data_IF_423895164337
#
_entry.id   IF_423895164337
#
_cell.length_a   1.000
_cell.length_b   1.000
_cell.length_c   1.000
_cell.angle_alpha   90.00
_cell.angle_beta   90.00
_cell.angle_gamma   90.00
#
_symmetry.space_group_name_H-M   'P 1'
#
loop_
_entity.id
_entity.type
_entity.pdbx_description
1 polymer ?
#
# COMPACT_ATOMS: atom_id res chain seq x y z
N UNK A 1 26.84 5.34 -13.13
CA UNK A 1 26.91 6.11 -11.57
C UNK A 1 26.27 4.67 -10.51
N UNK A 2 26.59 4.52 -9.29
CA UNK A 2 26.35 3.51 -8.88
C UNK A 2 24.85 3.50 -7.95
N UNK A 3 24.18 2.96 -7.65
CA UNK A 3 23.05 1.95 -7.00
C UNK A 3 23.00 2.76 -5.89
N UNK A 4 23.94 3.28 -4.97
CA UNK A 4 24.37 3.77 -3.87
C UNK A 4 24.17 5.21 -3.76
N UNK A 5 24.64 5.76 -5.21
CA UNK A 5 25.04 6.92 -5.32
C UNK A 5 23.73 7.62 -5.94
N UNK A 6 22.89 6.77 -6.86
CA UNK A 6 21.65 7.19 -7.26
C UNK A 6 20.17 6.76 -6.14
N UNK A 7 20.27 6.08 -5.30
CA UNK A 7 19.32 6.00 -4.24
C UNK A 7 19.61 7.53 -3.09
N UNK A 8 21.06 8.10 -3.03
CA UNK A 8 21.55 8.93 -2.04
C UNK A 8 21.16 10.40 -3.13
N UNK A 9 21.28 10.01 -3.87
CA UNK A 9 20.71 11.54 -5.09
C UNK A 9 19.06 11.56 -5.04
N UNK A 10 18.23 10.17 -5.15
CA UNK A 10 17.11 9.95 -4.87
C UNK A 10 16.60 11.22 -3.47
N UNK A 11 17.00 10.97 -2.41
CA UNK A 11 16.93 11.38 -1.21
C UNK A 11 16.97 12.11 -0.91
N UNK A 12 17.93 13.02 -1.77
CA UNK A 12 18.58 14.88 -1.23
C UNK A 12 17.46 15.70 -2.20
N UNK A 13 16.53 15.25 -2.88
CA UNK A 13 15.32 15.58 -3.60
C UNK A 13 14.55 15.70 -2.48
N UNK A 14 14.23 15.32 -0.96
CA UNK A 14 13.26 15.41 -0.11
C UNK A 14 13.31 14.11 -0.44
N UNK A 15 11.82 13.84 1.46
CA UNK A 15 11.48 13.26 1.05
C UNK A 15 9.59 13.87 0.74
N UNK A 16 9.50 12.36 0.56
CA UNK A 16 7.95 12.20 -0.10
C UNK A 16 6.60 13.80 0.23
N UNK A 17 7.05 13.90 1.00
CA UNK A 17 6.32 14.95 2.15
C UNK A 17 6.74 16.17 2.82
N UNK A 18 8.14 16.35 2.72
CA UNK A 18 8.86 16.96 3.54
C UNK A 18 9.51 18.76 3.38
N UNK A 19 9.15 18.76 2.15
CA UNK A 19 9.66 20.54 1.73
C UNK A 19 8.48 20.76 0.78
N UNK A 20 7.22 20.43 0.43
CA UNK A 20 6.27 20.39 -1.03
C UNK A 20 6.05 22.14 -0.51
N UNK A 21 6.34 23.15 -1.15
CA UNK A 21 5.52 24.27 -0.88
C UNK A 21 4.32 23.97 -2.03
N UNK A 22 2.96 24.81 -1.55
CA UNK A 22 1.71 24.49 -2.62
C UNK A 22 1.90 24.70 -4.13
N UNK A 23 3.16 24.98 -4.38
CA UNK A 23 3.41 25.23 -5.81
C UNK A 23 4.00 23.56 -6.46
N UNK A 24 3.80 22.86 -5.62
CA UNK A 24 4.93 21.36 -6.54
C UNK A 24 3.50 20.70 -7.14
N UNK A 25 2.49 20.38 -7.04
CA UNK A 25 1.61 19.73 -7.23
C UNK A 25 1.01 20.28 -8.61
N UNK A 26 1.64 19.95 -9.59
CA UNK A 26 1.34 20.71 -10.89
C UNK A 26 1.58 19.46 -11.91
N UNK A 27 1.39 18.91 -12.37
CA UNK A 27 1.10 17.98 -13.69
C UNK A 27 1.31 18.42 -14.73
N UNK A 28 2.11 19.67 -15.12
CA UNK A 28 2.41 20.10 -15.96
C UNK A 28 4.33 20.14 -16.09
N UNK A 29 4.89 20.15 -15.01
CA UNK A 29 5.81 19.77 -14.76
C UNK A 29 6.03 18.10 -15.56
N UNK A 30 5.26 17.50 -14.55
CA UNK A 30 5.83 15.56 -15.26
C UNK A 30 5.44 15.52 -16.83
N UNK A 31 4.76 16.46 -16.97
CA UNK A 31 4.52 16.54 -18.87
C UNK A 31 5.61 16.93 -19.27
N UNK A 32 6.22 17.96 -19.34
CA UNK A 32 7.21 18.45 -19.91
C UNK A 32 8.12 17.12 -19.81
N UNK A 33 8.79 16.92 -18.46
CA UNK A 33 9.71 16.15 -18.29
C UNK A 33 9.01 14.45 -18.84
N UNK A 34 8.12 14.04 -19.25
CA UNK A 34 7.56 13.18 -20.19
C UNK A 34 7.51 12.91 -21.75
N UNK A 35 7.35 14.45 -21.97
CA UNK A 35 7.64 15.32 -23.12
C UNK A 35 9.28 15.21 -24.14
N UNK A 36 10.24 15.24 -22.88
CA UNK A 36 11.54 15.21 -23.40
C UNK A 36 12.31 13.67 -23.25
N UNK A 37 11.19 12.83 -22.35
CA UNK A 37 11.64 10.72 -22.52
C UNK A 37 11.07 10.61 -23.41
N UNK A 38 9.91 11.44 -24.53
CA UNK A 38 9.64 10.26 -25.60
C UNK A 38 8.34 10.01 -25.24
N UNK A 39 7.33 10.58 -24.09
CA UNK A 39 6.23 9.72 -23.62
C UNK A 39 6.33 8.13 -23.37
N UNK A 40 7.32 8.22 -22.50
CA UNK A 40 6.95 6.43 -21.99
C UNK A 40 5.57 6.14 -21.84
N UNK A 41 5.19 7.10 -20.73
CA UNK A 41 3.79 6.40 -20.12
C UNK A 41 2.59 6.00 -21.40
N UNK A 42 2.78 6.15 -22.94
CA UNK A 42 2.03 5.48 -23.51
C UNK A 42 2.27 4.55 -24.16
N UNK A 43 3.50 3.78 -24.01
CA UNK A 43 3.79 2.59 -24.65
C UNK A 43 3.12 1.47 -23.63
N UNK A 44 2.17 1.39 -22.94
CA UNK A 44 1.28 0.13 -21.87
C UNK A 44 0.55 1.00 -21.78
N UNK A 45 -0.54 0.34 -21.69
CA UNK A 45 -1.60 0.10 -20.60
C UNK A 45 -2.08 0.22 -19.26
N UNK A 46 -2.38 1.28 -18.61
CA UNK A 46 -2.56 1.21 -17.42
C UNK A 46 -3.82 1.14 -16.20
N UNK A 47 -3.96 0.89 -15.08
CA UNK A 47 -4.86 0.84 -14.18
C UNK A 47 -4.59 2.08 -13.29
N UNK A 48 -5.39 2.32 -13.13
CA UNK A 48 -4.60 4.15 -11.75
C UNK A 48 -5.63 3.98 -10.69
N UNK A 49 -5.03 3.49 -9.15
CA UNK A 49 -5.74 3.50 -7.74
C UNK A 49 -5.33 4.27 -7.09
N UNK A 50 -6.95 5.03 -7.39
CA UNK A 50 -6.24 6.31 -5.98
C UNK A 50 -7.52 5.96 -4.48
N UNK A 51 -6.95 6.22 -2.98
CA UNK A 51 -7.58 5.80 -1.77
C UNK A 51 -7.23 6.27 -1.22
N UNK A 52 -7.91 6.58 0.03
CA UNK A 52 -6.74 6.78 1.78
C UNK A 52 -6.37 5.09 1.81
N UNK A 53 -7.11 3.94 2.15
CA UNK A 53 -6.41 3.00 2.72
C UNK A 53 -6.94 1.70 1.22
N UNK A 54 -6.11 1.22 1.57
CA UNK A 54 -6.32 -0.30 0.75
C UNK A 54 -5.61 -0.63 -0.73
N UNK A 55 -4.78 0.91 -1.03
CA UNK A 55 -4.10 1.26 -2.88
C UNK A 55 -3.82 -0.05 -2.86
N UNK A 56 -2.42 -0.51 -2.40
CA UNK A 56 -1.00 -1.25 -2.67
C UNK A 56 -1.92 -2.28 -2.10
N UNK A 57 -2.85 -2.72 -1.56
CA UNK A 57 -3.49 -4.36 -1.44
C UNK A 57 -4.24 -4.37 -2.58
N UNK A 58 -5.11 -3.87 -2.84
CA UNK A 58 -5.84 -3.72 -4.10
C UNK A 58 -5.02 -3.98 -5.35
N UNK A 59 -3.85 -3.02 -5.45
CA UNK A 59 -2.85 -2.96 -6.46
C UNK A 59 -2.38 -4.17 -6.56
N UNK A 60 -1.59 -4.68 -5.39
CA UNK A 60 -0.67 -5.93 -5.79
C UNK A 60 -1.60 -7.10 -5.74
N UNK A 61 -2.80 -7.26 -5.65
CA UNK A 61 -3.86 -8.15 -5.63
C UNK A 61 -4.21 -8.23 -7.43
N UNK A 62 -4.25 -6.87 -7.92
CA UNK A 62 -4.68 -7.56 -9.39
C UNK A 62 -3.54 -7.06 -10.12
N UNK A 63 -2.47 -7.00 -9.92
CA UNK A 63 -1.37 -7.31 -10.71
C UNK A 63 -0.58 -8.79 -10.41
N UNK A 64 -1.01 -9.18 -9.47
CA UNK A 64 -0.90 -11.07 -9.23
C UNK A 64 -2.05 -11.59 -9.88
N UNK A 65 -3.60 -11.10 -9.91
CA UNK A 65 -4.24 -11.55 -11.33
C UNK A 65 -4.19 -11.58 -12.60
N UNK A 66 -3.02 -10.24 -12.86
CA UNK A 66 -2.99 -10.30 -14.65
C UNK A 66 -1.55 -10.79 -14.78
N UNK A 67 -0.57 -11.29 -13.49
CA UNK A 67 0.53 -11.92 -14.41
C UNK A 67 -0.14 -13.90 -14.54
N UNK A 68 -0.89 -13.38 -13.29
CA UNK A 68 -1.39 -15.08 -13.54
C UNK A 68 -2.17 -15.70 -14.49
N UNK A 69 -2.45 -14.44 -15.25
CA UNK A 69 -3.23 -14.38 -16.17
C UNK A 69 -2.32 -14.81 -17.89
N UNK A 70 -1.11 -14.84 -17.79
CA UNK A 70 -0.23 -14.64 -18.51
C UNK A 70 0.49 -13.20 -18.94
N UNK A 71 0.00 -12.09 -18.41
CA UNK A 71 0.18 -10.90 -19.01
C UNK A 71 1.57 -9.96 -18.33
N UNK A 72 2.31 -9.77 -19.19
CA UNK A 72 3.52 -8.86 -18.62
C UNK A 72 3.20 -7.43 -17.86
N UNK A 73 2.97 -8.20 -17.02
CA UNK A 73 2.25 -6.75 -15.81
C UNK A 73 3.55 -6.07 -14.79
N UNK A 74 3.11 -4.49 -15.20
CA UNK A 74 4.01 -4.13 -14.42
C UNK A 74 3.13 -3.39 -12.78
N UNK A 75 3.61 -3.33 -12.02
CA UNK A 75 2.90 -3.09 -10.35
C UNK A 75 3.81 -1.29 -10.07
N UNK A 76 3.44 -0.52 -9.45
CA UNK A 76 4.08 0.82 -9.46
C UNK A 76 3.25 1.06 -8.10
N UNK A 77 3.99 1.47 -6.70
CA UNK A 77 3.28 1.39 -5.32
C UNK A 77 4.12 2.20 -4.63
N UNK A 78 3.91 2.95 -3.72
CA UNK A 78 4.44 3.80 -2.61
C UNK A 78 3.57 3.63 -1.53
N UNK A 79 4.54 3.93 -0.16
CA UNK A 79 5.80 3.60 0.31
C UNK A 79 6.75 2.30 0.05
N UNK A 80 7.67 2.32 0.00
CA UNK A 80 8.39 1.07 0.13
C UNK A 80 8.23 1.17 2.12
N UNK A 81 8.74 -0.38 1.94
CA UNK A 81 9.26 -1.13 3.00
C UNK A 81 10.78 -0.72 3.42
N UNK A 82 11.23 -1.51 2.83
CA UNK A 82 12.85 -1.83 3.06
C UNK A 82 14.02 -0.88 1.83
N UNK A 83 13.27 -1.08 0.73
CA UNK A 83 14.64 -0.70 -0.30
C UNK A 83 13.57 0.26 -1.23
N UNK A 84 13.80 0.96 -2.15
CA UNK A 84 13.14 2.01 -2.71
C UNK A 84 13.00 1.00 -3.82
N UNK A 85 13.60 -0.05 -4.81
CA UNK A 85 13.46 -0.85 -5.89
C UNK A 85 11.86 -1.20 -5.34
N UNK A 86 11.11 -1.56 -4.13
CA UNK A 86 9.83 -2.07 -4.25
C UNK A 86 8.93 -1.79 -4.57
N UNK A 87 8.86 -0.39 -4.91
CA UNK A 87 7.95 0.73 -5.84
C UNK A 87 7.72 -0.04 -7.50
N UNK A 88 8.92 -0.55 -7.98
CA UNK A 88 8.94 -0.53 -9.69
C UNK A 88 9.14 -1.96 -9.42
N UNK A 89 7.62 -2.64 -10.24
CA UNK A 89 7.82 -4.44 -9.92
C UNK A 89 7.38 -5.32 -11.50
N UNK A 90 8.30 -5.61 -12.19
CA UNK A 90 6.89 -6.52 -13.23
C UNK A 90 7.69 -7.99 -13.39
N UNK A 91 5.94 -8.57 -13.02
CA UNK A 91 5.86 -9.70 -12.82
C UNK A 91 6.21 -10.23 -11.33
N UNK A 92 6.08 -9.15 -10.53
CA UNK A 92 6.31 -9.64 -9.33
C UNK A 92 7.91 -9.11 -9.11
N UNK A 93 8.75 -9.30 -9.22
CA UNK A 93 10.03 -9.29 -9.65
C UNK A 93 10.29 -7.18 -9.19
N UNK A 94 11.21 -7.38 -8.47
CA UNK A 94 11.64 -5.68 -8.23
C UNK A 94 12.74 -5.21 -9.30
N UNK A 95 13.04 -3.97 -9.71
CA UNK A 95 13.84 -3.51 -10.66
C UNK A 95 15.26 -3.75 -9.78
N UNK A 96 15.86 -4.25 -11.01
CA UNK A 96 17.23 -4.69 -10.69
C UNK A 96 18.28 -2.99 -10.26
N UNK A 97 18.89 -3.31 -8.75
CA UNK A 97 20.02 -2.44 -8.75
C UNK A 97 20.58 -1.49 -10.21
N UNK A 98 21.48 -2.06 -11.08
CA UNK A 98 21.66 -1.36 -12.17
C UNK A 98 20.95 -0.98 -12.92
N UNK A 99 19.56 -1.52 -13.16
CA UNK A 99 18.69 -0.69 -13.74
C UNK A 99 18.14 0.52 -13.56
N UNK A 100 18.06 0.21 -12.16
CA UNK A 100 17.69 1.27 -11.46
C UNK A 100 18.62 2.72 -11.29
N UNK A 101 19.77 2.24 -11.32
CA UNK A 101 21.03 2.89 -11.28
C UNK A 101 21.08 3.83 -12.42
N UNK A 102 21.06 3.32 -13.88
CA UNK A 102 21.35 3.73 -14.79
C UNK A 102 19.84 4.53 -15.23
N UNK A 103 18.42 4.32 -15.16
CA UNK A 103 17.50 5.06 -15.34
C UNK A 103 17.33 6.57 -14.52
N UNK A 104 18.02 6.23 -13.40
CA UNK A 104 18.32 7.67 -12.78
C UNK A 104 19.06 8.44 -13.02
N UNK A 105 19.97 8.17 -13.40
CA UNK A 105 21.13 8.43 -14.38
C UNK A 105 20.81 9.71 -15.57
N UNK A 106 19.89 8.47 -16.52
CA UNK A 106 19.10 9.10 -17.70
C UNK A 106 18.15 10.26 -17.56
N UNK A 107 17.32 9.80 -16.42
CA UNK A 107 16.07 10.49 -15.94
C UNK A 107 16.47 12.06 -15.63
N UNK A 108 17.46 11.88 -14.85
CA UNK A 108 18.18 12.75 -13.70
C UNK A 108 18.94 14.00 -14.78
N UNK A 109 19.53 13.46 -15.74
CA UNK A 109 20.05 14.39 -17.04
C UNK A 109 19.23 15.15 -18.11
N UNK A 110 18.35 14.21 -18.15
CA UNK A 110 17.23 14.92 -18.82
C UNK A 110 16.48 16.29 -17.67
N UNK A 111 16.49 15.82 -16.73
CA UNK A 111 15.76 16.83 -15.64
C UNK A 111 16.47 18.14 -15.35
N UNK A 112 17.76 17.91 -15.31
CA UNK A 112 18.89 19.04 -15.31
C UNK A 112 19.10 19.90 -16.90
N UNK A 113 18.94 18.97 -18.08
CA UNK A 113 18.85 19.85 -19.23
C UNK A 113 17.79 20.55 -19.31
N UNK A 114 16.38 20.06 -18.76
CA UNK A 114 15.19 21.17 -19.11
C UNK A 114 15.16 22.03 -18.15
N UNK A 115 15.61 21.99 -16.68
CA UNK A 115 15.71 23.29 -16.14
C UNK A 115 16.99 24.19 -16.24
N UNK A 116 18.10 23.48 -17.05
CA UNK A 116 19.48 24.83 -17.70
C UNK A 116 18.76 25.26 -18.85
N UNK A 117 17.93 24.78 -19.77
CA UNK A 117 16.83 25.12 -20.76
C UNK A 117 15.70 26.46 -19.82
N UNK A 118 15.53 26.85 -19.03
CA UNK A 118 14.35 27.20 -18.16
C UNK A 118 13.24 26.74 -18.82
N UNK A 119 13.11 25.36 -19.50
CA UNK A 119 11.72 24.32 -19.57
C UNK A 119 11.21 24.13 -18.56
N UNK A 120 12.05 23.64 -17.23
CA UNK A 120 11.06 23.47 -15.38
C UNK A 120 11.93 24.60 -15.17
N UNK A 121 10.98 25.16 -14.08
CA UNK A 121 11.56 25.85 -13.09
C UNK A 121 12.26 25.71 -11.88
N UNK A 122 12.59 23.91 -11.62
CA UNK A 122 13.02 23.49 -10.62
C UNK A 122 12.99 22.35 -10.91
N UNK A 123 13.96 21.45 -10.53
CA UNK A 123 14.27 19.93 -11.00
C UNK A 123 13.01 18.95 -10.33
N UNK A 124 12.72 17.91 -11.26
CA UNK A 124 11.77 17.45 -10.19
C UNK A 124 11.65 16.50 -9.16
N UNK A 125 10.85 16.52 -8.34
CA UNK A 125 10.69 16.13 -6.88
C UNK A 125 10.92 14.28 -6.48
N UNK A 126 11.23 14.23 -5.70
CA UNK A 126 11.51 12.66 -5.78
C UNK A 126 10.48 11.53 -5.95
N UNK A 127 8.95 12.01 -6.21
CA UNK A 127 7.72 11.41 -6.75
C UNK A 127 7.88 11.47 -7.80
N UNK A 128 7.96 12.74 -8.74
CA UNK A 128 7.89 13.01 -9.90
C UNK A 128 9.18 11.86 -10.38
N UNK A 129 10.32 12.10 -10.05
CA UNK A 129 11.63 11.02 -10.79
C UNK A 129 11.54 9.63 -10.34
N UNK A 130 10.87 9.42 -9.54
CA UNK A 130 10.30 7.61 -9.29
C UNK A 130 9.45 7.26 -10.47
N UNK A 131 8.49 8.27 -10.70
CA UNK A 131 6.88 7.95 -11.42
C UNK A 131 8.02 8.01 -13.04
N UNK A 132 9.05 9.01 -13.58
CA UNK A 132 9.67 8.74 -14.60
C UNK A 132 10.24 7.53 -15.00
N UNK A 133 10.93 7.20 -13.65
CA UNK A 133 12.46 5.90 -13.47
C UNK A 133 11.24 4.80 -14.21
N UNK A 134 9.83 4.71 -13.11
CA UNK A 134 8.88 3.32 -13.74
C UNK A 134 8.64 3.74 -14.84
N UNK A 135 8.20 4.48 -15.24
CA UNK A 135 7.80 4.70 -16.87
C UNK A 135 8.40 4.63 -18.13
N UNK A 136 9.80 4.95 -17.82
CA UNK A 136 10.86 4.48 -18.51
C UNK A 136 11.30 2.66 -18.36
N UNK A 137 11.45 2.37 -17.46
CA UNK A 137 11.47 1.18 -17.04
C UNK A 137 10.28 0.15 -17.69
N UNK A 138 9.16 0.43 -17.43
CA UNK A 138 7.99 -0.13 -18.28
C UNK A 138 8.05 -0.42 -19.77
N UNK A 139 7.88 0.81 -20.49
CA UNK A 139 8.03 0.97 -21.58
C UNK A 139 9.31 0.40 -22.51
N UNK A 140 10.63 0.67 -21.53
CA UNK A 140 11.51 -0.61 -22.45
C UNK A 140 11.54 -1.73 -22.12
N UNK A 141 10.77 -2.35 -21.13
CA UNK A 141 10.42 -3.85 -20.96
C UNK A 141 9.21 -4.17 -21.50
N UNK A 142 8.88 -3.43 -22.57
CA UNK A 142 7.80 -3.95 -23.61
C UNK A 142 6.25 -4.50 -22.24
N UNK A 143 5.94 -3.67 -21.32
CA UNK A 143 5.14 -4.48 -20.61
C UNK A 143 3.69 -4.49 -21.02
N UNK A 144 2.81 -5.02 -21.16
CA UNK A 144 1.30 -5.10 -21.46
C UNK A 144 0.60 -4.03 -20.81
N UNK A 145 0.57 -3.97 -19.37
CA UNK A 145 -0.62 -3.11 -18.75
C UNK A 145 0.64 -3.30 -16.90
N UNK A 146 0.65 -1.83 -16.77
CA UNK A 146 0.73 -1.12 -15.75
C UNK A 146 -0.19 -0.98 -14.35
N UNK A 147 0.13 -1.96 -13.54
CA UNK A 147 -1.16 -1.44 -11.95
C UNK A 147 -0.53 -0.34 -11.41
N UNK A 148 -1.13 1.05 -11.16
CA UNK A 148 0.06 2.45 -10.43
C UNK A 148 -1.11 2.66 -9.56
N UNK A 149 -0.11 2.61 -8.33
CA UNK A 149 -0.81 3.00 -7.02
C UNK A 149 -0.18 4.80 -7.16
N UNK A 150 -1.39 5.41 -6.52
CA UNK A 150 -1.24 7.07 -6.67
C UNK A 150 -0.58 7.19 -5.15
N UNK A 151 0.37 8.34 -5.15
CA UNK A 151 1.27 8.39 -4.17
C UNK A 151 0.25 9.01 -3.23
N UNK A 152 -0.92 10.38 -3.60
CA UNK A 152 -1.48 11.32 -2.40
C UNK A 152 -2.26 11.80 -3.63
N UNK A 153 -3.14 11.97 -2.82
CA UNK A 153 -4.42 12.44 -3.27
C UNK A 153 -5.15 11.85 -5.27
N UNK A 154 -4.70 12.24 -5.90
CA UNK A 154 -5.57 12.04 -7.38
C UNK A 154 -5.21 12.93 -8.27
N UNK A 155 -5.66 14.01 -7.87
CA UNK A 155 -5.73 14.96 -9.20
C UNK A 155 -4.53 15.03 -10.06
N UNK A 156 -4.00 15.39 -8.82
CA UNK A 156 -2.34 16.26 -9.11
C UNK A 156 -1.11 15.22 -9.08
N UNK A 157 -1.66 14.00 -8.99
CA UNK A 157 -0.39 12.99 -8.76
C UNK A 157 0.58 12.79 -9.99
N UNK A 158 1.66 12.33 -9.76
CA UNK A 158 2.24 12.47 -11.06
C UNK A 158 2.08 10.97 -11.85
N UNK A 159 1.78 9.88 -11.19
CA UNK A 159 0.67 9.12 -11.81
C UNK A 159 -0.39 9.57 -13.12
N UNK A 160 -1.18 10.28 -12.11
CA UNK A 160 -2.50 10.70 -12.85
C UNK A 160 -2.35 11.60 -14.33
N UNK A 161 -0.88 11.07 -14.87
CA UNK A 161 -0.62 12.06 -16.27
C UNK A 161 -0.93 10.73 -17.27
N UNK A 162 -1.32 9.30 -16.83
CA UNK A 162 -1.50 8.21 -17.71
C UNK A 162 -2.99 8.11 -18.56
N UNK A 163 -3.76 7.49 -19.15
CA UNK A 163 -5.08 7.60 -19.62
C UNK A 163 -5.30 6.35 -19.38
N UNK A 164 -5.97 5.92 -17.88
CA UNK A 164 -6.06 4.71 -17.16
C UNK A 164 -7.20 3.99 -18.91
N UNK A 165 -6.99 2.68 -18.39
CA UNK A 165 -8.22 1.83 -18.92
C UNK A 165 -9.32 1.90 -17.97
N UNK A 166 -8.88 1.61 -16.69
CA UNK A 166 -10.11 1.82 -15.61
C UNK A 166 -9.14 2.51 -14.60
N UNK A 167 -10.33 3.19 -13.79
CA UNK A 167 -9.79 3.69 -12.58
C UNK A 167 -10.38 3.13 -11.75
N UNK A 168 -9.48 3.23 -10.40
CA UNK A 168 -9.94 2.13 -9.12
C UNK A 168 -10.26 3.35 -8.01
N UNK A 169 -10.94 3.42 -7.15
CA UNK A 169 -11.31 4.38 -5.98
C UNK A 169 -11.48 3.41 -4.96
N UNK A 170 -10.27 3.30 -3.75
CA UNK A 170 -10.34 2.48 -2.44
C UNK A 170 -11.56 3.17 -1.51
N UNK A 171 -11.19 2.57 -0.09
CA UNK A 171 -12.03 3.07 0.68
C UNK A 171 -10.81 4.66 1.15
N UNK A 172 -12.28 6.20 1.24
CA UNK A 172 -11.46 7.18 1.39
C UNK A 172 -12.01 7.43 2.84
N UNK A 173 -10.97 8.21 3.44
CA UNK A 173 -11.00 8.55 5.49
C UNK A 173 -10.28 9.55 5.57
N UNK A 174 -10.31 10.28 6.50
CA UNK A 174 -9.34 11.52 6.96
C UNK A 174 -8.03 10.95 6.87
N UNK A 175 -6.65 12.12 5.62
CA UNK A 175 -5.23 11.41 5.94
C UNK A 175 -5.11 12.77 5.50
N UNK A 176 -3.92 12.76 5.18
CA UNK A 176 -2.88 14.38 4.97
C UNK A 176 -3.95 14.92 4.46
N UNK A 177 -4.42 15.88 5.39
CA UNK A 177 -5.59 17.55 5.62
C UNK A 177 -4.75 18.18 5.39
N UNK A 178 -3.78 18.36 5.51
CA UNK A 178 -2.87 19.63 5.40
C UNK A 178 -2.57 19.98 3.36
N UNK A 179 -2.48 18.65 3.26
CA UNK A 179 -2.91 18.91 1.42
C UNK A 179 -3.90 18.68 0.84
N UNK A 180 -4.82 17.76 1.08
CA UNK A 180 -6.37 17.09 0.61
C UNK A 180 -7.31 17.90 0.87
N UNK A 181 -7.43 18.22 2.46
CA UNK A 181 -8.61 19.33 2.67
C UNK A 181 -9.15 18.66 4.06
N UNK A 182 -9.87 19.49 4.92
CA UNK A 182 -10.45 18.87 6.03
C UNK A 182 -11.66 18.07 6.33
N UNK A 183 -11.94 17.73 5.09
CA UNK A 183 -13.43 16.54 5.25
C UNK A 183 -13.13 15.98 3.76
N UNK A 184 -13.79 14.63 4.13
CA UNK A 184 -14.26 13.50 3.30
C UNK A 184 -14.29 13.63 2.13
N UNK A 185 -15.31 15.07 1.67
CA UNK A 185 -16.00 15.06 0.34
C UNK A 185 -14.62 15.91 0.02
N UNK A 186 -13.81 16.60 0.41
CA UNK A 186 -12.49 17.38 0.04
C UNK A 186 -11.30 16.54 -0.78
N UNK A 187 -11.30 15.45 0.02
CA UNK A 187 -10.24 14.50 0.32
C UNK A 187 -10.79 13.22 -0.97
N UNK A 188 -12.40 13.06 -0.92
CA UNK A 188 -13.18 12.36 -2.47
C UNK A 188 -12.68 13.36 -3.42
N UNK A 189 -13.11 14.57 -3.90
CA UNK A 189 -12.76 15.04 -4.58
C UNK A 189 -11.78 14.91 -5.44
N UNK A 190 -10.04 15.32 -4.28
CA UNK A 190 -8.88 15.18 -5.14
C UNK A 190 -8.30 13.86 -5.62
N UNK A 191 -8.97 12.76 -5.26
CA UNK A 191 -9.24 10.98 -5.46
C UNK A 191 -9.67 11.07 -6.62
N UNK A 192 -11.10 11.42 -6.90
CA UNK A 192 -12.04 11.68 -7.95
C UNK A 192 -11.36 12.03 -9.51
N UNK A 193 -10.44 12.97 -9.09
CA UNK A 193 -9.80 13.77 -9.95
C UNK A 193 -8.75 12.44 -11.14
N UNK A 194 -8.76 11.34 -10.89
CA UNK A 194 -8.60 10.29 -11.79
C UNK A 194 -9.33 9.43 -12.74
N UNK A 195 -10.31 10.04 -12.72
CA UNK A 195 -11.51 9.62 -13.71
C UNK A 195 -11.40 10.22 -14.64
N UNK A 196 -11.72 9.50 -16.06
CA UNK A 196 -11.63 10.02 -17.24
C UNK A 196 -13.10 10.13 -17.94
N UNK A 197 -13.19 10.81 -18.57
CA UNK A 197 -14.45 11.19 -19.41
C UNK A 197 -14.76 10.42 -20.57
N UNK A 198 -16.34 9.62 -20.28
CA UNK A 198 -16.21 8.36 -20.56
C UNK A 198 -15.24 6.81 -19.81
N UNK A 199 -14.66 7.23 -19.29
CA UNK A 199 -13.70 5.72 -18.90
C UNK A 199 -14.80 5.17 -17.72
N UNK A 200 -14.08 3.65 -17.47
CA UNK A 200 -14.49 3.32 -16.25
C UNK A 200 -13.79 3.38 -14.55
N UNK A 201 -14.82 3.18 -13.87
CA UNK A 201 -14.25 3.51 -12.32
C UNK A 201 -14.97 2.75 -11.64
N UNK A 202 -13.99 1.72 -10.99
CA UNK A 202 -14.38 0.65 -10.08
C UNK A 202 -14.48 1.21 -8.81
N UNK A 203 -15.34 1.15 -7.85
CA UNK A 203 -15.07 1.46 -6.23
C UNK A 203 -16.09 0.46 -5.65
N UNK A 204 -16.30 0.76 -4.05
CA UNK A 204 -17.09 0.25 -3.27
C UNK A 204 -17.90 1.43 -2.47
N UNK A 205 -19.04 1.48 -1.79
CA UNK A 205 -19.45 2.33 -1.05
C UNK A 205 -18.86 2.59 -0.08
N UNK A 206 -18.57 4.12 -0.25
CA UNK A 206 -17.59 5.24 0.77
C UNK A 206 -19.24 5.69 1.85
N UNK A 207 -18.27 6.49 2.89
CA UNK A 207 -19.31 7.80 3.59
C UNK A 207 -20.17 8.33 2.66
N UNK A 208 -21.09 8.54 2.90
CA UNK A 208 -22.05 9.56 2.13
C UNK A 208 -21.37 10.75 1.35
N UNK A 209 -20.50 11.47 1.72
CA UNK A 209 -19.98 12.48 1.20
C UNK A 209 -19.03 12.33 0.65
N UNK A 210 -18.04 11.15 0.30
CA UNK A 210 -17.49 10.31 -0.96
C UNK A 210 -18.58 9.65 -1.48
N UNK A 211 -19.41 9.36 -1.11
CA UNK A 211 -19.70 9.17 -2.44
C UNK A 211 -20.84 9.91 -3.44
N UNK A 212 -21.41 10.34 -2.78
CA UNK A 212 -21.96 11.98 -2.91
C UNK A 212 -21.10 12.55 -4.59
N UNK A 213 -19.60 12.85 -4.06
CA UNK A 213 -18.72 13.29 -4.71
C UNK A 213 -18.30 12.37 -5.80
N UNK A 214 -17.89 11.19 -5.40
CA UNK A 214 -17.95 10.20 -6.81
C UNK A 214 -19.04 10.12 -7.54
N UNK A 215 -20.21 9.94 -6.97
CA UNK A 215 -21.19 9.77 -7.92
C UNK A 215 -21.43 11.02 -8.94
N UNK A 216 -21.40 11.91 -8.83
CA UNK A 216 -21.36 13.50 -9.73
C UNK A 216 -20.40 13.46 -10.01
N UNK A 217 -19.39 13.39 -10.05
CA UNK A 217 -17.76 13.19 -11.17
C UNK A 217 -18.13 11.83 -12.18
N UNK A 218 -18.77 11.23 -11.88
CA UNK A 218 -18.94 9.57 -13.03
C UNK A 218 -20.45 10.52 -13.97
N UNK A 219 -21.47 11.03 -13.26
CA UNK A 219 -22.54 11.33 -13.81
C UNK A 219 -21.69 12.99 -14.59
N UNK A 220 -21.27 13.95 -14.25
CA UNK A 220 -20.56 14.85 -14.73
C UNK A 220 -19.61 14.77 -16.02
N UNK A 221 -18.55 13.36 -15.92
CA UNK A 221 -17.74 13.32 -16.90
C UNK A 221 -18.49 11.78 -17.65
N UNK A 222 -19.54 11.49 -17.72
CA UNK A 222 -20.18 10.79 -18.31
C UNK A 222 -19.71 9.16 -18.45
N UNK A 223 -18.81 9.26 -16.86
CA UNK A 223 -18.35 7.56 -16.84
C UNK A 223 -19.12 6.62 -16.33
N UNK A 224 -18.47 5.25 -16.79
CA UNK A 224 -19.25 4.12 -16.56
C UNK A 224 -18.63 3.99 -14.84
N UNK A 225 -19.63 4.00 -13.86
CA UNK A 225 -19.40 3.50 -12.25
C UNK A 225 -19.82 1.99 -12.43
N UNK A 226 -18.49 1.21 -11.91
CA UNK A 226 -18.53 -0.32 -11.56
C UNK A 226 -18.80 -0.46 -10.36
N UNK A 227 -19.51 -1.30 -9.52
CA UNK A 227 -19.97 -1.49 -8.08
C UNK A 227 -18.63 -2.58 -7.86
N UNK A 228 -18.08 -2.94 -7.32
CA UNK A 228 -17.53 -3.90 -6.48
C UNK A 228 -17.90 -4.96 -5.51
N UNK A 229 -19.03 -4.20 -4.73
CA UNK A 229 -19.85 -4.90 -3.86
C UNK A 229 -20.43 -6.34 -4.41
N UNK A 230 -20.66 -7.01 -5.52
CA UNK A 230 -20.97 -7.89 -5.89
C UNK A 230 -20.17 -8.87 -5.29
N UNK A 231 -18.49 -8.76 -5.48
CA UNK A 231 -17.42 -9.23 -4.76
C UNK A 231 -16.67 -9.35 -4.27
N UNK A 232 -17.64 -8.50 -2.80
CA UNK A 232 -17.64 -8.69 -1.20
C UNK A 232 -18.22 -9.84 -0.48
N UNK A 233 -17.59 -11.15 0.11
CA UNK A 233 -18.58 -12.26 0.73
C UNK A 233 -19.36 -11.43 1.63
N UNK A 234 -20.94 -11.78 1.20
CA UNK A 234 -21.51 -11.85 2.63
C UNK A 234 -21.40 -11.68 3.99
N UNK A 235 -21.07 -12.86 4.32
CA UNK A 235 -20.48 -13.21 5.77
C UNK A 235 -19.09 -14.70 5.17
N UNK A 236 -17.99 -14.49 5.80
CA UNK A 236 -17.01 -15.68 5.58
C UNK A 236 -17.43 -16.21 6.86
N UNK A 237 -17.80 -16.73 6.81
CA UNK A 237 -18.08 -18.48 7.79
C UNK A 237 -16.06 -18.44 7.76
N UNK A 238 -15.58 -17.76 9.30
CA UNK A 238 -14.48 -18.15 9.54
C UNK A 238 -14.00 -19.34 10.27
N UNK A 239 -14.43 -20.42 9.37
CA UNK A 239 -14.13 -22.06 9.89
C UNK A 239 -12.61 -21.71 10.09
N UNK A 240 -12.29 -21.41 11.23
CA UNK A 240 -10.74 -21.62 11.97
C UNK A 240 -10.34 -23.34 11.32
N UNK A 241 -9.88 -23.36 10.67
CA UNK A 241 -9.39 -24.96 10.56
C UNK A 241 -8.82 -25.53 11.72
N UNK A 242 -10.23 -26.64 12.21
CA UNK A 242 -9.90 -27.65 13.43
C UNK A 242 -8.07 -27.81 13.57
N UNK A 243 -7.67 -27.61 14.29
CA UNK A 243 -5.78 -28.14 14.12
C UNK A 243 -6.01 -30.29 14.23
N UNK A 244 -6.04 -30.46 12.99
CA UNK A 244 -5.79 -31.45 12.47
C UNK A 244 -4.33 -31.52 12.80
N UNK A 245 -3.65 -32.12 13.82
CA UNK A 245 -2.40 -32.41 13.79
C UNK A 245 -1.84 -33.64 12.92
N UNK A 246 -1.32 -32.48 11.74
CA UNK A 246 -0.15 -33.42 10.70
C UNK A 246 0.87 -33.59 11.45
N UNK A 247 1.92 -34.22 11.47
CA UNK A 247 3.13 -34.42 12.02
C UNK A 247 4.17 -33.64 11.26
N UNK A 248 4.67 -32.81 12.20
CA UNK A 248 5.66 -31.70 10.82
C UNK A 248 7.03 -32.57 10.61
N UNK A 249 7.20 -32.75 8.93
CA UNK A 249 8.57 -33.42 9.02
C UNK A 249 9.11 -32.21 8.78
N UNK A 250 10.29 -31.80 9.26
CA UNK A 250 11.08 -31.02 8.96
C UNK A 250 11.73 -30.87 7.11
N UNK A 251 11.81 -30.08 6.64
CA UNK A 251 12.60 -29.75 5.34
C UNK A 251 11.71 -28.72 4.75
N UNK A 252 12.60 -27.65 4.39
CA UNK A 252 12.80 -26.40 4.19
C UNK A 252 12.09 -25.11 4.92
N UNK A 253 13.33 -24.27 5.36
CA UNK A 253 12.32 -23.01 6.38
C UNK A 253 11.94 -21.94 5.17
N UNK A 254 10.77 -22.41 4.54
CA UNK A 254 9.91 -21.15 3.94
C UNK A 254 8.80 -20.20 5.33
N UNK A 255 9.44 -19.21 5.08
CA UNK A 255 8.69 -18.22 6.17
C UNK A 255 7.04 -18.64 6.44
N UNK A 256 6.65 -18.30 7.80
CA UNK A 256 4.94 -18.65 8.34
C UNK A 256 4.17 -17.56 7.37
N UNK A 257 3.29 -19.07 6.90
CA UNK A 257 2.68 -18.38 5.78
C UNK A 257 0.70 -18.01 6.56
N UNK A 258 0.76 -17.03 6.63
CA UNK A 258 -0.81 -16.58 7.04
C UNK A 258 -1.46 -17.61 6.63
N UNK A 259 -2.37 -17.93 7.49
CA UNK A 259 -3.70 -18.64 7.03
C UNK A 259 -4.41 -17.41 6.52
N UNK A 260 -4.52 -18.51 5.17
CA UNK A 260 -5.71 -17.95 4.12
C UNK A 260 -7.08 -17.51 4.38
N UNK A 261 -7.84 -16.51 4.08
CA UNK A 261 -8.97 -16.29 4.35
C UNK A 261 -9.68 -17.24 3.46
N UNK A 262 -10.41 -17.79 3.08
CA UNK A 262 -11.52 -19.00 2.36
C UNK A 262 -13.14 -18.37 2.67
N UNK A 263 -13.16 -18.52 1.09
CA UNK A 263 -15.06 -18.07 0.70
C UNK A 263 -14.84 -18.18 -1.03
N UNK A 264 -16.11 -18.96 -1.06
CA UNK A 264 -16.79 -18.90 -2.04
C UNK A 264 -16.94 -18.05 -3.40
N UNK A 265 -16.97 -17.74 -4.10
CA UNK A 265 -17.08 -16.08 -5.20
C UNK A 265 -17.30 -16.89 -6.32
N UNK A 266 -18.55 -15.74 -6.96
CA UNK A 266 -18.87 -15.98 -8.27
C UNK A 266 -18.34 -14.62 -8.98
N UNK A 267 -17.35 -14.97 -10.35
CA UNK A 267 -16.45 -14.50 -11.38
C UNK A 267 -16.67 -14.87 -12.42
N UNK A 268 -17.13 -14.04 -13.20
CA UNK A 268 -17.35 -14.31 -14.67
C UNK A 268 -18.41 -15.40 -15.20
N UNK A 269 -19.45 -15.65 -14.11
CA UNK A 269 -20.37 -17.16 -14.32
C UNK A 269 -19.83 -17.94 -13.65
N UNK A 270 -18.41 -18.01 -13.20
CA UNK A 270 -18.39 -19.69 -12.61
C UNK A 270 -17.73 -19.18 -11.24
N UNK A 271 -18.10 -20.13 -10.13
CA UNK A 271 -17.67 -20.16 -9.07
C UNK A 271 -16.72 -20.61 -8.70
N UNK A 272 -15.56 -19.93 -8.12
CA UNK A 272 -13.94 -20.22 -7.66
C UNK A 272 -13.93 -20.14 -6.34
N UNK A 273 -13.34 -20.88 -5.54
CA UNK A 273 -12.93 -20.48 -4.34
C UNK A 273 -11.65 -19.74 -4.34
N UNK A 274 -11.71 -18.14 -3.32
CA UNK A 274 -10.72 -17.33 -3.37
C UNK A 274 -10.37 -17.94 -1.84
N UNK A 275 -8.60 -18.17 -2.05
CA UNK A 275 -7.77 -17.98 -1.07
C UNK A 275 -7.17 -16.88 -0.69
N UNK A 276 -7.58 -16.31 0.17
CA UNK A 276 -6.23 -15.27 -0.23
C UNK A 276 -5.66 -15.00 1.15
N UNK A 277 -4.15 -14.71 1.39
CA UNK A 277 -3.00 -14.58 2.56
C UNK A 277 -3.44 -13.02 2.71
N UNK A 278 -3.85 -12.28 2.51
CA UNK A 278 -4.48 -10.59 3.36
C UNK A 278 -5.57 -10.88 3.75
N UNK A 279 -5.24 -10.59 5.34
CA UNK A 279 -6.32 -11.01 6.52
C UNK A 279 -6.61 -9.89 7.13
N UNK A 280 -8.04 -9.55 7.62
CA UNK A 280 -9.26 -9.29 7.74
C UNK A 280 -10.14 -8.68 6.48
N UNK A 281 -11.11 -8.36 7.28
CA UNK A 281 -12.30 -8.26 6.76
C UNK A 281 -12.18 -6.50 5.79
N UNK A 282 -11.14 -5.76 6.35
CA UNK A 282 -10.96 -4.50 4.60
C UNK A 282 -10.43 -4.89 3.73
N UNK A 283 -9.50 -6.43 3.67
CA UNK A 283 -8.66 -6.89 2.60
C UNK A 283 -9.79 -7.50 2.04
N UNK A 284 -10.80 -8.22 2.49
CA UNK A 284 -12.17 -8.97 1.25
C UNK A 284 -12.54 -7.42 0.25
N UNK A 285 -12.71 -6.36 0.83
CA UNK A 285 -13.14 -4.93 0.48
C UNK A 285 -11.54 -4.94 -0.72
N UNK A 286 -10.53 -5.11 -0.46
CA UNK A 286 -9.33 -4.71 -1.44
C UNK A 286 -9.26 -6.07 -2.44
N UNK A 287 -9.69 -7.25 -2.30
CA UNK A 287 -9.64 -8.67 -2.90
C UNK A 287 -10.83 -7.64 -3.96
N UNK A 288 -12.20 -7.62 -3.52
CA UNK A 288 -13.04 -7.33 -4.16
C UNK A 288 -13.16 -6.19 -5.59
N UNK A 289 -12.25 -4.98 -4.76
CA UNK A 289 -11.64 -4.12 -6.17
C UNK A 289 -10.90 -4.87 -7.11
N UNK A 290 -9.74 -5.62 -6.72
CA UNK A 290 -8.97 -6.22 -7.68
C UNK A 290 -9.92 -7.31 -8.68
N UNK A 291 -11.06 -8.14 -8.30
CA UNK A 291 -11.47 -8.80 -8.99
C UNK A 291 -12.45 -8.22 -9.95
N UNK A 292 -13.14 -6.93 -9.53
CA UNK A 292 -14.18 -6.45 -10.21
C UNK A 292 -13.52 -5.54 -11.42
N UNK A 293 -11.92 -4.90 -11.45
CA UNK A 293 -11.00 -4.19 -11.77
C UNK A 293 -10.34 -5.10 -12.97
N UNK A 294 -10.14 -6.07 -12.34
CA UNK A 294 -9.85 -7.51 -13.55
C UNK A 294 -10.99 -7.99 -14.31
N UNK A 295 -11.99 -8.45 -14.19
CA UNK A 295 -13.09 -8.73 -15.00
C UNK A 295 -13.57 -7.14 -15.77
N UNK A 296 -13.81 -6.09 -15.63
CA UNK A 296 -13.15 -4.65 -16.07
C UNK A 296 -12.44 -4.73 -17.41
N UNK A 297 -11.37 -5.37 -17.25
CA UNK A 297 -9.86 -5.54 -18.04
C UNK A 297 -10.21 -6.75 -19.43
N UNK A 298 -10.53 -7.70 -18.65
CA UNK A 298 -11.58 -8.84 -19.53
C UNK A 298 -12.30 -8.28 -20.74
N UNK A 299 -13.46 -7.56 -20.32
CA UNK A 299 -14.71 -6.87 -21.11
C UNK A 299 -13.52 -6.28 -21.92
N UNK A 300 -12.46 -5.27 -21.75
CA UNK A 300 -11.70 -4.29 -22.61
C UNK A 300 -10.97 -5.26 -23.93
N UNK A 301 -11.08 -6.86 -23.39
CA UNK A 301 -9.99 -7.68 -24.53
C UNK A 301 -8.68 -7.75 -23.79
N UNK A 302 -8.16 -7.69 -22.78
CA UNK A 302 -7.37 -8.31 -21.82
C UNK A 302 -7.18 -10.01 -21.65
N UNK A 303 -7.11 -10.80 -22.86
CA UNK A 303 -6.52 -11.63 -22.59
C UNK A 303 -6.24 -12.69 -21.71
N UNK A 304 -6.58 -14.33 -20.95
CA UNK A 304 -6.38 -14.74 -20.35
C UNK A 304 -6.57 -14.27 -19.00
N UNK A 305 -7.61 -13.55 -19.00
CA UNK A 305 -8.22 -13.17 -17.43
C UNK A 305 -9.28 -14.92 -17.59
N UNK A 306 -8.94 -15.34 -16.84
CA UNK A 306 -10.07 -16.58 -16.51
C UNK A 306 -10.08 -16.78 -14.90
N UNK A 307 -11.81 -17.47 -14.78
CA UNK A 307 -12.08 -17.94 -13.44
C UNK A 307 -10.52 -18.65 -12.43
N UNK A 308 -9.95 -19.72 -13.06
CA UNK A 308 -9.18 -20.20 -13.10
C UNK A 308 -7.48 -18.92 -12.64
N UNK A 309 -7.32 -17.81 -13.42
CA UNK A 309 -6.24 -17.08 -12.96
C UNK A 309 -6.68 -16.20 -12.08
N UNK A 310 -7.73 -16.10 -11.65
CA UNK A 310 -8.63 -15.12 -10.52
C UNK A 310 -7.79 -16.13 -8.98
N UNK A 311 -8.29 -17.92 -9.20
CA UNK A 311 -7.95 -18.07 -8.28
C UNK A 311 -6.48 -18.22 -7.57
N UNK A 312 -5.81 -18.67 -8.68
CA UNK A 312 -4.11 -18.52 -8.70
C UNK A 312 -3.64 -17.30 -8.65
N UNK A 313 -3.89 -16.02 -8.95
CA UNK A 313 -3.34 -14.69 -8.61
C UNK A 313 -3.93 -13.96 -7.37
N UNK A 314 -4.77 -13.75 -6.63
CA UNK A 314 -5.70 -13.95 -5.26
C UNK A 314 -4.28 -14.71 -4.19
N UNK A 315 -4.78 -16.02 -4.71
CA UNK A 315 -3.76 -17.04 -3.67
C UNK A 315 -1.68 -16.46 -3.46
N UNK A 316 -1.53 -16.08 -4.89
CA UNK A 316 0.09 -16.18 -4.91
C UNK A 316 0.13 -14.50 -4.57
N UNK A 317 -1.15 -13.72 -4.13
CA UNK A 317 -0.97 -12.35 -3.69
C UNK A 317 0.42 -12.40 -2.58
N UNK A 318 1.54 -11.38 -2.93
CA UNK A 318 2.44 -11.16 -1.32
C UNK A 318 2.05 -9.92 -1.46
N UNK A 319 2.06 -9.31 -0.13
CA UNK A 319 1.93 -7.50 0.27
C UNK A 319 2.49 -7.48 1.86
N UNK A 320 4.07 -7.24 1.59
CA UNK A 320 4.16 -7.74 3.53
C UNK A 320 3.42 -6.74 4.11
N UNK A 321 3.68 -6.88 5.84
CA UNK A 321 3.41 -5.63 6.36
C UNK A 321 2.04 -5.69 6.34
N UNK A 322 1.09 -6.40 5.76
CA UNK A 322 -0.42 -6.24 6.44
C UNK A 322 -0.81 -7.58 6.98
N UNK A 323 -1.06 -7.30 8.29
CA UNK A 323 -1.71 -7.90 9.29
C UNK A 323 -0.65 -9.42 8.91
N UNK A 324 1.19 -9.24 8.78
CA UNK A 324 1.63 -10.30 8.04
C UNK A 324 2.41 -11.11 9.33
N UNK A 325 1.90 -12.29 9.43
CA UNK A 325 2.21 -13.04 11.03
C UNK A 325 3.54 -13.46 10.86
N UNK A 326 4.14 -14.06 11.85
CA UNK A 326 5.58 -14.32 12.09
C UNK A 326 5.43 -15.41 13.14
N UNK A 327 5.55 -16.93 13.01
CA UNK A 327 5.07 -18.01 13.88
C UNK A 327 6.46 -17.97 14.59
N UNK A 328 6.07 -18.15 16.11
CA UNK A 328 6.87 -18.19 16.69
C UNK A 328 8.47 -18.85 16.53
N UNK A 329 9.20 -18.54 17.19
CA UNK A 329 10.61 -19.13 16.33
C UNK A 329 12.14 -18.38 16.90
N UNK A 330 13.00 -18.89 17.26
CA UNK A 330 14.12 -18.47 17.75
C UNK A 330 14.64 -17.56 18.91
N UNK A 331 13.37 -18.17 19.91
CA UNK A 331 12.89 -17.35 21.17
C UNK A 331 12.16 -16.19 21.10
N UNK A 332 11.77 -16.05 19.99
CA UNK A 332 10.50 -15.03 19.62
C UNK A 332 9.18 -15.52 19.78
N UNK A 333 8.01 -15.03 20.68
CA UNK A 333 6.84 -15.01 20.43
C UNK A 333 6.44 -14.91 18.85
N UNK A 334 5.01 -15.07 18.67
CA UNK A 334 4.07 -15.42 17.38
C UNK A 334 4.32 -13.03 17.30
N UNK A 335 4.74 -12.95 15.98
CA UNK A 335 5.06 -11.04 15.83
C UNK A 335 3.95 -10.65 14.72
N UNK A 336 3.16 -9.92 14.70
CA UNK A 336 2.53 -9.11 13.77
C UNK A 336 2.93 -7.97 13.28
N UNK A 337 3.09 -8.20 11.97
CA UNK A 337 3.93 -6.85 11.95
C UNK A 337 2.57 -5.70 10.75
N UNK A 338 1.98 -5.01 11.27
CA UNK A 338 0.85 -4.10 10.47
C UNK A 338 1.25 -2.77 10.46
N UNK A 339 1.29 -2.39 8.96
CA UNK A 339 1.66 -0.67 8.42
C UNK A 339 0.44 -0.20 8.35
N UNK A 340 -0.90 -0.07 9.62
CA UNK A 340 -2.03 1.30 10.03
C UNK A 340 -0.98 2.24 10.66
N UNK A 341 -1.76 3.46 10.11
CA UNK A 341 -0.77 4.53 9.96
C UNK A 341 -1.88 5.70 10.35
N UNK A 342 -3.14 5.35 10.66
CA UNK A 342 -4.06 6.61 10.38
C UNK A 342 -5.30 5.60 11.48
N UNK A 343 -6.13 6.54 12.11
CA UNK A 343 -7.45 5.72 12.46
C UNK A 343 -7.88 4.83 12.02
N UNK A 344 -8.39 4.68 10.53
CA UNK A 344 -9.32 3.85 9.89
C UNK A 344 -8.11 2.61 10.06
N UNK A 345 -7.02 2.59 9.75
CA UNK A 345 -6.01 1.84 9.33
C UNK A 345 -6.27 0.89 11.15
N UNK A 346 -5.99 1.79 12.45
CA UNK A 346 -5.87 1.08 13.37
C UNK A 346 -7.06 0.34 13.65
N UNK A 347 -8.69 0.74 13.12
CA UNK A 347 -9.67 0.12 13.74
C UNK A 347 -9.47 -0.94 12.67
N UNK A 348 -9.11 -1.13 11.36
CA UNK A 348 -9.17 -2.17 10.42
C UNK A 348 -7.94 -3.52 11.20
N UNK A 349 -6.82 -2.89 11.97
CA UNK A 349 -5.86 -3.87 12.59
C UNK A 349 -6.65 -4.28 14.24
N UNK A 350 -7.24 -3.52 15.26
CA UNK A 350 -7.92 -3.82 16.11
C UNK A 350 -9.20 -4.85 15.62
N UNK A 351 -10.16 -4.55 14.59
CA UNK A 351 -10.76 -5.67 14.26
C UNK A 351 -10.10 -6.97 13.89
N UNK A 352 -8.98 -7.00 13.44
CA UNK A 352 -7.84 -8.34 13.05
C UNK A 352 -7.74 -9.00 13.84
N UNK A 353 -7.15 -8.33 14.80
CA UNK A 353 -6.58 -8.94 16.12
C UNK A 353 -7.34 -9.35 17.10
N UNK A 354 -8.84 -8.85 16.98
CA UNK A 354 -9.46 -8.96 18.10
C UNK A 354 -10.37 -10.45 17.29
N UNK A 355 -10.74 -10.24 16.32
CA UNK A 355 -11.08 -11.90 15.68
C UNK A 355 -10.09 -13.01 15.64
N UNK A 356 -8.11 -13.03 15.72
CA UNK A 356 -7.16 -13.92 15.60
C UNK A 356 -6.46 -14.04 17.07
N UNK A 357 -6.52 -13.04 17.82
CA UNK A 357 -6.00 -13.37 18.98
C UNK A 357 -6.80 -13.38 20.04
N UNK A 358 -7.98 -13.43 20.38
CA UNK A 358 -8.81 -13.63 21.51
C UNK A 358 -7.99 -14.22 22.85
N UNK A 359 -7.88 -13.87 23.54
CA UNK A 359 -7.69 -13.86 24.96
C UNK A 359 -6.13 -13.86 25.14
N UNK A 360 -5.43 -13.68 24.11
CA UNK A 360 -3.94 -13.68 24.19
C UNK A 360 -3.30 -12.20 24.26
N UNK A 361 -2.68 -12.49 25.39
CA UNK A 361 -1.68 -11.06 25.78
C UNK A 361 -0.95 -10.02 24.43
N UNK A 362 -1.16 -8.66 24.18
CA UNK A 362 -0.84 -8.39 22.95
C UNK A 362 -0.03 -7.33 23.64
N UNK A 363 1.43 -7.36 23.26
CA UNK A 363 2.89 -5.95 22.95
C UNK A 363 2.67 -5.47 21.81
N UNK A 364 2.53 -4.17 22.41
CA UNK A 364 2.30 -3.38 20.87
C UNK A 364 3.91 -2.74 20.98
N UNK A 365 4.39 -2.73 19.77
CA UNK A 365 5.92 -1.94 19.12
C UNK A 365 5.27 -0.85 18.46
N UNK A 366 5.41 0.44 19.03
CA UNK A 366 3.97 1.25 18.20
C UNK A 366 4.97 2.70 18.30
N UNK A 367 5.13 3.17 16.68
CA UNK A 367 5.60 4.37 16.65
C UNK A 367 4.65 5.24 15.55
N UNK A 368 5.07 6.46 15.41
CA UNK A 368 4.14 7.34 13.98
C UNK A 368 4.87 8.67 13.68
N UNK A 369 4.31 9.17 12.79
CA UNK A 369 4.54 10.14 12.26
C UNK A 369 4.32 11.99 12.69
N UNK A 370 4.55 12.44 12.82
CA UNK A 370 4.36 14.13 14.11
C UNK A 370 3.33 14.24 13.27
N UNK A 371 2.83 13.99 11.68
CA UNK A 371 2.11 15.01 11.23
C UNK A 371 0.13 13.84 10.94
N UNK A 372 0.57 12.18 11.82
CA UNK A 372 -0.40 11.81 11.95
C UNK A 372 -1.40 11.64 13.38
N UNK A 373 -2.88 11.14 13.63
CA UNK A 373 -3.41 11.25 14.55
C UNK A 373 -3.61 10.48 15.90
N UNK A 374 -1.70 10.58 16.44
CA UNK A 374 -1.59 9.34 17.31
C UNK A 374 -2.69 9.51 18.38
N UNK A 375 -3.34 10.36 19.01
CA UNK A 375 -3.90 10.24 20.07
C UNK A 375 -5.09 9.35 19.79
N UNK A 376 -5.63 9.52 18.45
CA UNK A 376 -6.64 8.46 18.04
C UNK A 376 -6.41 7.48 17.62
N UNK A 377 -5.45 6.83 16.90
CA UNK A 377 -4.66 5.57 16.76
C UNK A 377 -4.74 5.23 18.42
N UNK A 378 -4.17 6.17 19.56
CA UNK A 378 -3.97 5.13 20.62
C UNK A 378 -4.98 4.86 21.15
N UNK A 379 -6.30 5.79 21.14
CA UNK A 379 -7.39 5.58 21.83
C UNK A 379 -7.82 3.62 21.45
N UNK A 380 -7.65 3.71 19.75
CA UNK A 380 -8.35 2.93 19.32
C UNK A 380 -7.39 1.52 19.72
N UNK A 381 -6.04 1.53 19.80
CA UNK A 381 -4.98 0.23 19.80
C UNK A 381 -4.99 0.00 21.78
N UNK A 382 -4.12 0.93 21.95
CA UNK A 382 -3.71 0.64 23.18
C UNK A 382 -5.15 0.04 24.40
N UNK A 383 -6.17 0.27 24.19
CA UNK A 383 -6.84 -0.85 25.19
C UNK A 383 -6.99 -1.68 24.98
N UNK A 384 -6.32 -2.21 23.88
CA UNK A 384 -5.80 -4.20 23.52
C UNK A 384 -4.87 -4.35 24.05
N UNK A 385 -3.81 -3.44 24.73
CA UNK A 385 -2.58 -4.16 25.06
C UNK A 385 -2.32 -4.42 26.51
N UNK A 386 -1.77 -5.70 26.62
CA UNK A 386 -0.95 -5.53 28.04
C UNK A 386 0.16 -4.80 28.16
N UNK A 387 1.16 -4.36 27.53
CA UNK A 387 1.88 -3.56 27.27
C UNK A 387 2.02 -2.91 25.72
N UNK A 388 1.76 -1.43 26.26
CA UNK A 388 2.90 -0.56 24.78
C UNK A 388 4.55 -0.17 25.04
N UNK A 389 5.15 -0.77 24.13
CA UNK A 389 6.33 -0.10 23.71
C UNK A 389 6.09 1.35 22.62
N UNK A 390 6.48 2.31 23.19
CA UNK A 390 6.77 3.85 22.22
C UNK A 390 7.72 3.50 21.78
N UNK A 391 8.42 4.16 20.81
CA UNK A 391 9.54 4.19 19.67
C UNK A 391 9.76 4.78 18.37
N UNK A 392 10.86 5.33 18.33
CA UNK A 392 10.83 6.19 16.94
C UNK A 392 12.33 5.19 16.13
N UNK A 393 10.98 5.16 15.23
CA UNK A 393 11.84 4.64 13.53
C UNK A 393 13.57 5.49 13.00
N UNK A 394 14.12 5.31 12.25
CA UNK A 394 14.91 6.04 11.63
C UNK A 394 14.55 7.27 10.36
N UNK A 395 13.53 8.30 10.89
CA UNK A 395 12.91 8.60 10.17
C UNK A 395 12.88 10.68 10.76
N UNK A 396 13.20 11.48 10.11
CA UNK A 396 13.60 12.65 10.81
C UNK A 396 11.80 13.20 11.04
N UNK A 397 10.83 12.63 10.23
CA UNK A 397 9.48 13.03 10.67
C UNK A 397 8.18 11.93 11.74
N UNK A 398 9.26 11.14 12.37
CA UNK A 398 8.97 10.20 13.44
C UNK A 398 8.47 11.13 14.88
N UNK A 399 7.64 11.05 15.72
CA UNK A 399 6.99 11.45 16.99
C UNK A 399 8.46 11.06 17.85
N UNK A 400 9.26 11.59 18.40
CA UNK A 400 9.64 10.57 19.58
C UNK A 400 8.68 9.84 20.73
N UNK A 401 9.89 9.01 21.26
CA UNK A 401 9.02 7.56 22.14
C UNK A 401 8.00 8.45 23.01
N UNK A 402 8.46 9.28 23.62
CA UNK A 402 7.76 10.52 25.18
C UNK A 402 6.76 11.04 24.45
N UNK A 403 7.20 11.92 23.32
CA UNK A 403 5.81 12.04 22.92
C UNK A 403 4.23 11.46 22.33
N UNK A 404 5.09 10.13 22.11
CA UNK A 404 3.43 8.85 22.48
C UNK A 404 3.42 8.63 23.71
N UNK A 405 4.27 8.68 24.45
CA UNK A 405 3.57 8.18 25.83
C UNK A 405 2.96 9.45 26.20
N UNK A 406 2.98 10.48 26.23
CA UNK A 406 2.48 11.44 26.80
C UNK A 406 1.29 11.17 25.83
N UNK A 407 0.78 11.56 24.80
CA UNK A 407 -0.12 11.52 23.99
C UNK A 407 -1.22 10.31 24.49
N UNK A 408 -0.33 9.18 24.50
CA UNK A 408 -1.20 8.21 24.54
C UNK A 408 -1.58 8.18 26.40
N UNK A 409 -1.04 8.26 27.30
CA UNK A 409 -1.26 8.54 28.48
C UNK A 409 -2.62 8.39 29.26
N UNK A 410 -3.96 9.08 28.30
CA UNK A 410 -5.13 9.06 28.78
C UNK A 410 -5.94 7.91 28.26
N UNK A 411 -4.97 7.06 27.83
CA UNK A 411 -6.09 5.70 27.37
C UNK A 411 -5.84 4.82 28.51
N UNK A 412 -4.97 5.20 29.90
CA UNK A 412 -5.15 4.16 31.08
C UNK A 412 -3.72 2.78 30.48
N UNK A 413 -3.35 2.85 29.43
CA UNK A 413 -2.25 1.64 28.72
C UNK A 413 -0.73 1.99 29.68
N UNK A 414 -0.35 0.71 30.13
CA UNK A 414 1.18 0.98 30.58
C UNK A 414 1.81 1.37 28.88
N UNK A 415 2.45 2.60 29.14
CA UNK A 415 3.53 2.86 27.58
C UNK A 415 4.91 3.43 28.28
N UNK A 416 5.62 2.33 27.75
CA UNK A 416 7.47 2.54 28.23
C UNK A 416 7.81 2.90 26.92
N UNK A 417 8.58 4.38 26.40
CA UNK A 417 9.51 5.20 25.88
C UNK A 417 11.18 4.33 25.86
N UNK A 418 11.00 3.79 24.37
CA UNK A 418 12.22 3.05 23.99
C UNK A 418 13.15 3.90 22.79
N UNK A 419 14.10 4.31 23.22
CA UNK A 419 14.98 5.57 21.74
C UNK A 419 14.75 4.67 20.74
N UNK A 420 14.90 3.19 20.37
CA UNK A 420 15.04 2.94 19.36
C UNK A 420 14.74 1.68 19.06
N UNK A 421 14.25 1.19 17.64
CA UNK A 421 13.46 -0.15 17.01
C UNK A 421 13.93 -1.40 17.34
N UNK A 422 15.37 -1.07 17.57
CA UNK A 422 16.35 -2.72 17.96
C UNK A 422 15.79 -2.97 19.19
N UNK A 423 16.01 -1.88 20.25
CA UNK A 423 15.91 -1.83 21.78
C UNK A 423 14.27 -2.37 21.82
N UNK A 424 13.48 -1.73 21.34
CA UNK A 424 12.26 -1.51 21.53
C UNK A 424 11.72 -3.36 21.12
N UNK A 425 12.16 -3.70 20.35
CA UNK A 425 11.96 -5.50 19.79
C UNK A 425 12.68 -6.32 21.21
N UNK A 426 13.72 -5.94 21.67
CA UNK A 426 14.50 -6.86 22.40
C UNK A 426 13.69 -6.60 23.81
N UNK A 427 13.19 -5.57 24.07
CA UNK A 427 11.91 -5.05 25.18
C UNK A 427 10.83 -5.52 25.14
N UNK A 428 10.08 -5.76 24.13
CA UNK A 428 8.84 -6.44 23.71
C UNK A 428 9.43 -7.59 24.08
N UNK A 429 10.50 -8.62 23.39
CA UNK A 429 10.35 -10.05 23.32
C UNK A 429 10.50 -10.17 24.98
N UNK A 430 11.70 -9.60 26.27
CA UNK A 430 11.84 -9.69 26.93
C UNK A 430 10.19 -9.65 28.04
N UNK A 431 9.42 -8.91 27.39
CA UNK A 431 8.11 -8.64 28.25
C UNK A 431 6.79 -9.52 27.96
N UNK A 432 6.93 -10.46 27.01
CA UNK A 432 6.22 -11.34 25.98
C UNK A 432 6.55 -12.82 27.05
N UNK A 433 4.88 -12.62 27.85
CA UNK A 433 4.68 -13.87 28.32
C UNK A 433 4.35 -15.15 27.64
N UNK A 434 4.44 -16.58 28.15
CA UNK A 434 4.14 -17.77 27.59
C UNK A 434 2.26 -17.57 26.68
N UNK A 435 2.21 -16.98 25.40
CA UNK A 435 1.09 -16.93 24.15
C UNK A 435 0.96 -16.05 23.80
N UNK A 436 2.15 -14.62 24.34
CA UNK A 436 1.99 -13.30 23.67
C UNK A 436 2.26 -13.36 22.66
N UNK A 437 1.46 -12.00 22.21
CA UNK A 437 1.96 -11.88 20.28
C UNK A 437 2.74 -10.12 21.04
N UNK A 438 3.31 -10.37 19.97
CA UNK A 438 3.96 -8.40 19.59
C UNK A 438 3.52 -8.20 18.12
N UNK A 439 2.47 -7.29 18.47
CA UNK A 439 2.22 -6.57 17.32
C UNK A 439 3.23 -5.13 17.43
N UNK A 440 4.08 -4.81 15.86
CA UNK A 440 4.28 -4.09 15.30
C UNK A 440 3.51 -3.46 14.75
N UNK A 441 3.45 -1.99 14.80
CA UNK A 441 2.27 -1.23 14.03
C UNK A 441 2.53 0.45 14.40
N UNK A 442 1.68 1.34 14.00
CA UNK A 442 1.72 2.68 13.50
C UNK A 442 2.62 3.69 12.78
N UNK A 443 3.24 2.50 11.93
CA UNK A 443 4.12 3.43 10.94
C UNK A 443 4.45 2.33 9.90
N UNK A 444 4.71 2.74 8.87
CA UNK A 444 5.33 1.91 7.49
C UNK A 444 7.15 1.56 7.63
N UNK A 445 7.60 2.81 8.09
CA UNK A 445 8.86 3.17 8.49
C UNK A 445 9.45 2.31 9.80
N UNK A 446 8.34 2.25 11.31
CA UNK A 446 8.77 1.09 11.64
C UNK A 446 8.44 -0.08 11.72
N UNK A 447 7.63 -0.92 10.66
CA UNK A 447 7.53 -2.26 10.31
C UNK A 447 8.85 -2.62 9.49
N UNK A 448 8.68 -1.77 8.17
CA UNK A 448 10.27 -2.27 7.56
C UNK A 448 11.40 -2.20 8.48
N UNK A 449 11.87 -1.13 9.03
CA UNK A 449 13.06 -1.53 10.09
C UNK A 449 12.48 -2.63 10.95
N UNK A 450 11.90 -2.91 11.58
CA UNK A 450 11.78 -4.10 12.32
C UNK A 450 12.13 -5.05 11.43
N UNK A 451 11.35 -5.26 10.46
CA UNK A 451 12.01 -6.31 9.13
C UNK A 451 13.08 -6.26 9.05
N UNK A 452 13.91 -5.75 9.15
CA UNK A 452 15.32 -5.32 8.28
C UNK A 452 16.26 -5.84 9.64
N UNK A 453 15.41 -6.04 10.97
CA UNK A 453 16.14 -6.25 12.03
C UNK A 453 15.93 -7.82 12.20
N UNK A 454 14.60 -8.27 12.01
CA UNK A 454 14.32 -9.68 12.03
C UNK A 454 15.01 -10.68 10.89
N UNK A 455 15.36 -10.06 9.85
CA UNK A 455 15.98 -10.78 8.73
C UNK A 455 15.02 -11.26 7.88
N UNK A 456 14.20 -10.05 7.30
CA UNK A 456 13.19 -10.52 6.45
C UNK A 456 13.38 -10.15 5.28
#
# INVERSE_FOLDING_TARGET
>A
MSYETAVASMFALGHELAQTPAHKFDLAHMRVLLQAMKHPERDFASVLIAGTNGKGSTAATLASILRASGLKTALYTSPHLLRINERIRINGEEISDDDFARLHGEVDRIAEQLVAREELPWHPSFFEMMTAIAFAHFAREQIEIAVLEVGMGGRLDATNVVEPVVSVITDISLDHQKFLGNTVGEIAREKAGIIRPGGVVVTLPQQPEANDVIGNTILDLHAEGVSAVPYVPACPELRVPSPEKKPFTAGHAEGAENPLQRYPLQVMGKQILVESPLVGRHQLRNVALAVATAEQLSKKGFAGITPEAFERGIRETRWPGRFQVLAARDGWPEIVLDVAHNPAGAWALRAALSERHVDRPLIFVFAAMRDKAISEMAEILFPLAERVIATRPENPRAALAEEIQQTGAHTGAEIEPVPDVASALERAKQAANVGAVIVVTGSIYLVGEAMRILGL
#
